data_IF_281409064592
#
_entry.id   IF_281409064592
#
_cell.length_a   1.000
_cell.length_b   1.000
_cell.length_c   1.000
_cell.angle_alpha   90.00
_cell.angle_beta   90.00
_cell.angle_gamma   90.00
#
_symmetry.space_group_name_H-M   'P 1'
#
loop_
_entity.id
_entity.type
_entity.pdbx_description
1 polymer ?
#
# COMPACT_ATOMS: atom_id res chain seq x y z
N UNK A 1 41.65 7.54 -50.01
CA UNK A 1 41.34 9.28 -49.29
C UNK A 1 39.85 9.66 -49.01
N UNK A 2 38.40 8.68 -48.79
CA UNK A 2 38.02 8.51 -47.02
C UNK A 2 38.35 10.35 -46.82
N UNK A 3 36.87 11.25 -46.24
CA UNK A 3 35.82 10.04 -45.75
C UNK A 3 34.95 10.94 -45.43
N UNK A 4 33.24 11.10 -45.76
CA UNK A 4 32.33 11.70 -45.48
C UNK A 4 31.33 11.56 -43.99
N UNK A 5 31.10 12.42 -43.68
CA UNK A 5 30.50 12.45 -42.10
C UNK A 5 28.93 11.36 -41.91
N UNK A 6 29.17 11.51 -41.07
CA UNK A 6 28.21 10.04 -40.45
C UNK A 6 26.70 10.55 -40.20
N UNK A 7 25.50 10.23 -40.57
CA UNK A 7 24.48 10.48 -40.09
C UNK A 7 24.26 9.95 -38.73
N UNK A 8 23.55 10.44 -37.81
CA UNK A 8 23.56 9.99 -36.71
C UNK A 8 21.59 9.61 -36.51
N UNK A 9 21.27 8.58 -36.64
CA UNK A 9 20.25 7.66 -36.53
C UNK A 9 19.46 8.00 -35.00
N UNK A 10 18.23 8.56 -35.46
CA UNK A 10 16.84 9.03 -34.34
C UNK A 10 16.27 7.69 -34.46
N UNK A 11 16.49 6.47 -33.44
CA UNK A 11 15.40 5.37 -33.57
C UNK A 11 13.98 6.52 -32.63
N UNK A 12 12.89 6.80 -33.08
CA UNK A 12 11.86 6.94 -32.78
C UNK A 12 11.08 5.80 -32.53
N UNK A 13 11.02 5.38 -31.65
CA UNK A 13 9.66 4.78 -31.22
C UNK A 13 7.94 5.05 -31.08
N UNK A 14 7.34 4.57 -32.26
CA UNK A 14 5.90 5.38 -32.45
C UNK A 14 5.10 4.23 -31.43
N UNK A 15 4.57 4.19 -30.87
CA UNK A 15 3.34 4.05 -29.97
C UNK A 15 2.16 4.25 -30.66
N UNK A 16 1.43 3.16 -31.19
CA UNK A 16 -0.06 2.91 -31.94
C UNK A 16 -0.85 2.91 -30.44
N UNK A 17 -1.77 3.91 -30.55
CA UNK A 17 -3.12 3.51 -29.65
C UNK A 17 -4.08 3.13 -30.54
N UNK A 18 -4.58 1.62 -29.67
CA UNK A 18 -5.64 0.77 -30.27
C UNK A 18 -7.23 1.47 -29.56
N UNK A 19 -7.54 1.84 -30.17
CA UNK A 19 -8.82 2.76 -30.09
C UNK A 19 -10.35 1.78 -29.76
N UNK A 20 -10.54 1.04 -28.46
CA UNK A 20 -11.82 0.40 -28.70
C UNK A 20 -13.07 1.12 -28.96
N UNK A 21 -14.58 0.67 -29.41
CA UNK A 21 -15.78 1.46 -29.89
C UNK A 21 -16.51 1.43 -28.68
N UNK A 22 -16.91 2.87 -28.37
CA UNK A 22 -17.66 3.25 -27.47
C UNK A 22 -19.57 2.21 -27.43
N UNK A 23 -20.39 2.28 -26.53
CA UNK A 23 -22.09 1.50 -26.85
C UNK A 23 -22.56 3.06 -26.34
N UNK A 24 -23.54 3.31 -26.81
CA UNK A 24 -24.49 4.57 -27.09
C UNK A 24 -25.09 3.18 -26.87
N UNK A 25 -26.97 3.26 -26.23
CA UNK A 25 -27.54 4.21 -25.20
C UNK A 25 -29.14 3.67 -25.71
N UNK A 26 -29.67 4.17 -24.91
CA UNK A 26 -31.69 4.07 -24.72
C UNK A 26 -31.71 2.80 -23.92
N UNK A 27 -33.25 2.43 -23.38
CA UNK A 27 -33.98 3.82 -23.07
C UNK A 27 -35.23 3.12 -22.05
N UNK A 28 -35.53 4.12 -21.50
CA UNK A 28 -36.81 3.74 -20.28
C UNK A 28 -38.06 2.77 -20.62
N UNK A 29 -38.79 2.27 -19.57
CA UNK A 29 -40.06 2.71 -19.30
C UNK A 29 -40.84 1.83 -17.67
N UNK A 30 -41.16 2.27 -16.79
CA UNK A 30 -42.50 1.86 -15.96
C UNK A 30 -43.60 1.97 -16.71
N UNK A 31 -44.71 1.29 -16.66
CA UNK A 31 -45.49 1.70 -15.32
C UNK A 31 -46.37 0.45 -14.49
N UNK A 32 -46.73 0.37 -13.55
CA UNK A 32 -47.87 0.66 -13.08
C UNK A 32 -48.68 0.00 -11.74
N UNK A 33 -48.42 -0.08 -10.55
CA UNK A 33 -49.35 0.19 -9.51
C UNK A 33 -50.74 -0.46 -10.08
N UNK A 34 -51.15 -1.79 -8.68
CA UNK A 34 -52.74 -1.58 -8.58
C UNK A 34 -52.53 -2.17 -7.03
N UNK A 35 -53.17 -0.94 -5.91
CA UNK A 35 -53.46 -1.77 -4.98
C UNK A 35 -55.12 -1.36 -5.22
N UNK A 36 -56.09 -2.17 -4.11
CA UNK A 36 -57.50 -2.41 -3.87
C UNK A 36 -57.81 -3.02 -2.44
N UNK A 37 -58.13 -2.14 -1.39
CA UNK A 37 -58.78 -2.24 -0.05
C UNK A 37 -60.20 -3.33 -0.50
N UNK A 38 -59.78 -4.33 0.90
CA UNK A 38 -61.57 -4.82 1.22
C UNK A 38 -61.33 -4.42 2.65
N UNK A 39 -62.41 -3.53 3.16
CA UNK A 39 -62.87 -3.50 4.71
C UNK A 39 -64.29 -4.39 4.31
N UNK A 40 -64.57 -4.91 5.80
CA UNK A 40 -65.68 -5.53 6.64
C UNK A 40 -66.21 -6.96 6.52
N UNK A 41 -66.86 -6.65 7.58
CA UNK A 41 -67.40 -7.80 8.32
C UNK A 41 -67.02 -9.42 8.94
N UNK A 42 -67.20 -9.59 10.10
CA UNK A 42 -67.30 -10.31 10.69
C UNK A 42 -68.33 -11.71 10.66
N UNK A 43 -68.38 -12.49 11.34
CA UNK A 43 -69.14 -13.61 12.13
C UNK A 43 -68.35 -13.71 13.17
N UNK A 44 -68.98 -13.94 13.92
CA UNK A 44 -68.25 -14.66 15.44
C UNK A 44 -68.72 -16.02 15.45
N UNK A 45 -67.89 -16.89 15.56
CA UNK A 45 -68.10 -18.30 16.24
C UNK A 45 -66.80 -18.62 16.91
N UNK A 46 -66.98 -18.33 18.59
CA UNK A 46 -66.06 -19.21 19.59
C UNK A 46 -65.93 -20.37 19.84
N UNK A 47 -64.61 -21.01 19.19
CA UNK A 47 -64.11 -22.11 19.63
C UNK A 47 -63.30 -22.54 21.13
N UNK A 48 -63.61 -22.69 21.94
CA UNK A 48 -62.64 -23.45 22.74
C UNK A 48 -61.38 -23.00 23.13
N UNK A 49 -61.01 -22.72 24.14
CA UNK A 49 -59.18 -22.20 24.04
C UNK A 49 -58.61 -23.99 24.06
N UNK A 50 -58.10 -24.14 23.48
CA UNK A 50 -56.51 -25.47 23.60
C UNK A 50 -55.23 -24.74 23.89
N UNK A 51 -54.93 -25.27 24.81
CA UNK A 51 -53.66 -24.87 25.76
C UNK A 51 -52.68 -25.63 24.93
N UNK A 52 -52.14 -25.15 23.73
CA UNK A 52 -51.34 -24.93 23.23
C UNK A 52 -49.88 -24.38 23.89
N UNK A 53 -48.90 -24.93 24.31
CA UNK A 53 -47.83 -23.88 24.65
C UNK A 53 -46.94 -23.17 23.51
N UNK A 54 -47.09 -22.37 23.16
CA UNK A 54 -46.16 -21.41 22.23
C UNK A 54 -44.39 -21.98 22.47
N UNK A 55 -44.30 -22.12 21.21
CA UNK A 55 -42.62 -22.44 21.92
C UNK A 55 -42.44 -20.55 21.88
N UNK A 56 -41.79 -21.07 23.33
CA UNK A 56 -40.66 -19.60 23.42
C UNK A 56 -39.52 -19.32 22.55
N UNK A 57 -39.53 -18.92 21.94
CA UNK A 57 -38.44 -17.75 20.89
C UNK A 57 -37.28 -17.62 22.09
N UNK A 58 -36.43 -18.66 21.86
CA UNK A 58 -34.92 -18.51 22.83
C UNK A 58 -34.23 -17.33 22.07
N UNK A 59 -33.86 -16.29 23.31
CA UNK A 59 -33.45 -15.29 22.73
C UNK A 59 -32.40 -15.43 21.83
N UNK A 60 -32.02 -14.94 20.40
CA UNK A 60 -31.04 -14.96 19.82
C UNK A 60 -29.68 -14.33 20.46
N UNK A 61 -28.85 -15.13 21.00
CA UNK A 61 -27.10 -14.59 21.32
C UNK A 61 -27.33 -12.84 20.84
N UNK A 62 -27.65 -11.97 21.51
CA UNK A 62 -27.25 -10.52 20.91
C UNK A 62 -25.22 -10.42 21.50
N UNK A 63 -24.99 -10.02 20.08
CA UNK A 63 -23.53 -9.35 19.62
C UNK A 63 -22.95 -8.65 21.11
N UNK A 64 -21.74 -9.08 21.48
CA UNK A 64 -21.21 -7.73 22.70
C UNK A 64 -20.78 -6.57 22.29
N UNK A 65 -21.52 -5.44 22.82
CA UNK A 65 -21.42 -4.27 22.30
C UNK A 65 -20.20 -3.56 23.08
N UNK A 66 -19.04 -4.08 23.09
CA UNK A 66 -18.00 -3.52 24.28
C UNK A 66 -17.05 -1.95 23.37
N UNK A 67 -17.18 -1.96 22.38
CA UNK A 67 -16.87 -0.79 21.91
C UNK A 67 -17.19 -0.85 20.69
N UNK A 68 -17.11 0.44 19.87
CA UNK A 68 -17.64 0.88 18.35
C UNK A 68 -16.48 1.34 17.63
N UNK A 69 -16.46 0.68 16.46
CA UNK A 69 -15.22 1.53 15.50
C UNK A 69 -15.56 3.15 15.47
N UNK A 70 -14.79 4.01 15.42
CA UNK A 70 -15.02 5.44 15.09
C UNK A 70 -14.41 5.70 14.30
N UNK A 71 -13.73 5.15 13.04
CA UNK A 71 -13.30 5.62 11.64
C UNK A 71 -13.79 4.26 10.46
N UNK A 72 -13.48 4.90 9.25
CA UNK A 72 -14.39 4.29 8.45
C UNK A 72 -13.90 3.06 7.89
N UNK A 73 -12.91 2.40 8.04
CA UNK A 73 -12.00 1.50 8.13
C UNK A 73 -10.73 1.22 8.93
N UNK A 74 -11.19 0.09 10.40
CA UNK A 74 -9.93 -0.09 11.08
C UNK A 74 -9.37 -1.56 10.73
N UNK A 75 -8.41 -1.73 10.42
CA UNK A 75 -7.54 -3.36 10.25
C UNK A 75 -7.63 -3.86 11.84
N UNK A 76 -8.12 -5.26 11.62
CA UNK A 76 -8.03 -6.17 12.72
C UNK A 76 -7.31 -6.89 12.00
N UNK A 77 -6.21 -7.07 13.31
CA UNK A 77 -4.98 -8.19 12.81
C UNK A 77 -4.48 -9.20 13.36
N UNK A 78 -3.55 -10.15 13.26
CA UNK A 78 -3.28 -11.58 13.70
C UNK A 78 -2.52 -11.39 15.24
N UNK A 79 -2.08 -9.92 15.21
CA UNK A 79 -1.45 -9.42 16.62
C UNK A 79 -1.33 -8.12 16.67
N UNK A 80 -0.67 -7.71 17.82
CA UNK A 80 -1.53 -6.27 18.38
C UNK A 80 -0.39 -5.12 17.76
N UNK A 81 0.47 -5.30 16.65
CA UNK A 81 1.12 -4.41 15.69
C UNK A 81 0.99 -4.58 14.22
N UNK A 82 1.59 -3.19 13.90
CA UNK A 82 1.57 -3.58 12.48
C UNK A 82 1.60 -4.43 11.52
N UNK A 83 3.34 -5.33 11.99
CA UNK A 83 3.67 -6.43 11.87
C UNK A 83 2.53 -7.48 11.30
N UNK A 84 1.75 -7.66 11.95
CA UNK A 84 0.44 -8.74 12.06
C UNK A 84 -0.36 -8.71 10.61
N UNK A 85 -0.27 -9.54 9.80
CA UNK A 85 -1.28 -9.04 8.54
C UNK A 85 -2.72 -8.77 8.97
N UNK A 86 -3.52 -8.58 8.32
CA UNK A 86 -4.84 -8.30 8.42
C UNK A 86 -5.54 -9.06 8.04
N UNK A 87 -6.20 -9.25 8.85
CA UNK A 87 -7.42 -10.76 9.31
C UNK A 87 -8.59 -10.13 8.24
N UNK A 88 -9.24 -8.53 8.83
CA UNK A 88 -10.70 -7.98 8.61
C UNK A 88 -10.21 -6.30 8.91
N UNK A 89 -11.10 -5.93 7.82
CA UNK A 89 -11.73 -4.27 7.97
C UNK A 89 -12.65 -3.82 8.50
N UNK A 90 -13.00 -3.54 9.52
CA UNK A 90 -14.31 -3.27 10.20
C UNK A 90 -14.45 -2.09 9.75
N UNK A 91 -15.83 -1.58 9.56
CA UNK A 91 -16.09 -0.33 8.75
C UNK A 91 -16.78 0.75 10.29
N UNK A 92 -17.01 1.80 10.20
CA UNK A 92 -17.59 2.78 11.03
C UNK A 92 -18.36 2.43 12.04
N UNK A 93 -18.72 2.29 12.99
CA UNK A 93 -19.75 1.97 13.91
C UNK A 93 -19.83 0.42 14.32
N UNK A 94 -19.01 -0.75 13.68
CA UNK A 94 -18.88 -1.90 13.56
C UNK A 94 -18.94 -2.29 15.07
N UNK A 95 -19.73 -2.77 16.09
CA UNK A 95 -19.46 -3.10 16.66
C UNK A 95 -18.88 -4.33 17.27
N UNK A 96 -18.11 -4.04 18.47
CA UNK A 96 -16.56 -4.97 18.71
C UNK A 96 -16.64 -5.53 20.00
N UNK A 97 -16.51 -7.02 20.28
CA UNK A 97 -16.24 -7.72 21.56
C UNK A 97 -14.55 -7.62 22.00
N UNK A 98 -14.56 -7.00 23.01
CA UNK A 98 -13.35 -6.73 23.37
C UNK A 98 -12.49 -8.11 24.49
N UNK A 99 -12.08 -8.81 24.07
CA UNK A 99 -11.14 -10.07 25.13
C UNK A 99 -9.98 -9.69 25.78
N UNK A 100 -9.45 -8.94 25.51
CA UNK A 100 -8.34 -8.71 26.19
C UNK A 100 -7.59 -7.05 25.47
N UNK A 101 -6.22 -6.91 25.99
CA UNK A 101 -5.48 -6.04 25.56
C UNK A 101 -4.28 -6.39 25.46
N UNK A 102 -2.78 -5.62 24.89
CA UNK A 102 -1.50 -5.99 25.08
C UNK A 102 -0.98 -5.30 26.34
N UNK A 103 0.20 -5.71 26.58
CA UNK A 103 1.18 -4.47 27.87
C UNK A 103 0.78 -3.25 28.45
N UNK A 104 0.82 -2.60 26.42
CA UNK A 104 0.96 -1.46 26.38
C UNK A 104 -0.38 -0.40 26.58
N UNK A 105 -1.22 -1.23 26.17
CA UNK A 105 -3.03 -0.89 25.99
C UNK A 105 -3.36 0.01 25.18
N UNK A 106 -2.20 -0.20 23.99
CA UNK A 106 -2.53 0.57 22.98
C UNK A 106 -2.76 -0.42 21.40
N UNK A 107 -3.89 -2.07 21.68
CA UNK A 107 -3.88 -2.95 21.24
C UNK A 107 -5.03 -3.73 22.00
N UNK A 108 -6.36 -3.63 21.17
CA UNK A 108 -7.22 -4.68 21.91
C UNK A 108 -6.95 -6.02 20.92
N UNK A 109 -7.21 -6.94 21.96
CA UNK A 109 -7.78 -8.16 21.16
C UNK A 109 -9.12 -8.23 21.38
N UNK A 110 -9.82 -8.63 20.26
CA UNK A 110 -11.16 -8.45 19.60
C UNK A 110 -11.99 -9.31 19.20
N UNK A 111 -13.17 -9.86 19.15
CA UNK A 111 -13.85 -10.24 18.07
C UNK A 111 -14.76 -9.60 17.26
N UNK A 112 -15.28 -9.88 15.92
CA UNK A 112 -16.28 -8.95 15.40
C UNK A 112 -17.41 -9.98 15.27
N UNK A 113 -18.75 -9.22 14.72
CA UNK A 113 -19.94 -9.88 14.17
C UNK A 113 -19.59 -11.30 13.54
N UNK A 114 -18.72 -11.07 12.68
CA UNK A 114 -18.71 -12.09 11.57
C UNK A 114 -17.75 -13.15 12.25
N UNK A 115 -17.03 -13.40 13.70
CA UNK A 115 -16.92 -14.01 14.65
C UNK A 115 -15.37 -14.17 14.47
N UNK A 116 -14.73 -13.23 13.78
CA UNK A 116 -13.32 -12.97 13.61
C UNK A 116 -12.40 -12.96 14.82
N UNK A 117 -11.46 -13.19 14.72
CA UNK A 117 -10.74 -13.13 16.44
C UNK A 117 -9.47 -12.62 15.36
N UNK A 118 -9.00 -10.95 16.11
CA UNK A 118 -7.67 -10.52 16.19
C UNK A 118 -7.32 -9.42 16.92
N UNK A 119 -6.50 -8.09 16.68
CA UNK A 119 -6.21 -7.21 17.34
C UNK A 119 -6.40 -6.10 16.18
N UNK A 120 -6.99 -4.88 17.32
CA UNK A 120 -6.95 -3.49 16.64
C UNK A 120 -6.48 -2.39 17.75
N UNK A 121 -6.17 -1.89 17.03
CA UNK A 121 -5.83 -0.30 17.70
C UNK A 121 -6.68 0.65 18.60
N UNK A 122 -6.54 0.43 19.52
CA UNK A 122 -7.26 1.37 20.96
C UNK A 122 -7.90 2.57 20.65
N UNK A 123 -7.12 3.24 19.78
CA UNK A 123 -7.08 5.02 19.97
C UNK A 123 -9.03 5.13 18.41
N UNK A 124 -8.35 4.10 17.83
CA UNK A 124 -9.90 4.31 16.85
C UNK A 124 -11.39 3.16 17.54
N UNK A 125 -10.97 3.12 18.68
CA UNK A 125 -12.89 2.42 19.17
C UNK A 125 -13.17 3.48 20.04
N UNK A 126 -13.99 3.58 20.76
CA UNK A 126 -15.40 3.86 21.55
C UNK A 126 -15.71 3.20 22.37
N UNK A 127 -15.19 2.85 23.92
CA UNK A 127 -15.12 2.21 24.78
C UNK A 127 -16.19 2.04 25.47
N UNK A 128 -16.92 1.30 25.49
CA UNK A 128 -18.43 1.21 25.78
C UNK A 128 -18.48 0.49 27.38
N UNK A 129 -17.24 0.02 27.06
CA UNK A 129 -17.41 -1.07 28.90
C UNK A 129 -16.05 -0.21 30.13
N UNK A 130 -15.97 -0.47 31.12
CA UNK A 130 -14.35 0.04 31.64
C UNK A 130 -13.84 -0.82 31.09
N UNK A 131 -12.12 -0.09 30.89
CA UNK A 131 -11.04 0.02 30.69
C UNK A 131 -10.07 -1.07 32.05
N UNK A 132 -10.39 -0.65 33.27
CA UNK A 132 -9.86 -1.58 34.09
C UNK A 132 -9.84 -2.94 34.15
N UNK A 133 -11.46 -3.10 33.55
CA UNK A 133 -11.66 -4.59 33.66
C UNK A 133 -11.16 -5.46 32.41
N UNK A 134 -10.53 -5.17 31.75
CA UNK A 134 -9.64 -5.30 30.50
C UNK A 134 -8.46 -6.22 30.85
N UNK A 135 -8.66 -7.57 30.75
CA UNK A 135 -7.22 -7.97 31.00
C UNK A 135 -6.32 -8.08 29.96
N UNK A 136 -5.25 -8.27 30.54
CA UNK A 136 -4.08 -8.92 29.42
C UNK A 136 -3.83 -9.82 28.66
N UNK A 137 -3.42 -10.16 27.72
CA UNK A 137 -3.29 -11.32 26.79
C UNK A 137 -1.83 -11.44 26.30
N UNK A 138 -1.67 -12.43 26.57
CA UNK A 138 -0.35 -13.13 25.86
C UNK A 138 -0.57 -12.86 24.41
N UNK A 139 0.80 -11.70 23.85
CA UNK A 139 0.71 -11.51 22.56
C UNK A 139 1.06 -12.50 21.59
N UNK A 140 0.27 -12.76 20.41
CA UNK A 140 1.09 -13.91 19.35
C UNK A 140 2.44 -13.23 19.06
N UNK A 141 3.19 -14.15 19.47
CA UNK A 141 4.98 -13.46 18.41
C UNK A 141 4.59 -13.31 16.88
N UNK A 142 5.23 -12.17 16.79
CA UNK A 142 5.27 -12.27 15.70
C UNK A 142 5.69 -13.10 14.67
N UNK A 143 4.74 -13.20 13.48
CA UNK A 143 5.32 -13.94 12.70
C UNK A 143 6.64 -13.95 12.22
N UNK A 144 7.82 -15.25 12.70
CA UNK A 144 9.35 -15.38 12.61
C UNK A 144 9.13 -14.12 11.34
N UNK A 145 9.88 -13.01 11.55
CA UNK A 145 10.90 -12.33 10.36
C UNK A 145 11.18 -13.34 9.26
N UNK A 146 11.14 -13.42 8.42
CA UNK A 146 11.10 -14.58 7.12
C UNK A 146 12.80 -14.55 7.34
N UNK A 147 13.23 -14.94 8.15
CA UNK A 147 15.00 -15.61 7.69
C UNK A 147 14.73 -16.01 6.43
N UNK A 148 15.71 -15.24 5.25
CA UNK A 148 15.92 -15.31 4.42
C UNK A 148 16.14 -16.88 3.91
N UNK A 149 15.26 -17.69 3.92
CA UNK A 149 15.31 -18.51 3.14
C UNK A 149 14.78 -18.28 1.67
N UNK A 150 15.90 -18.32 0.59
CA UNK A 150 15.43 -17.99 -0.79
C UNK A 150 14.38 -18.89 -1.21
N UNK A 151 13.37 -18.74 -1.07
CA UNK A 151 12.17 -19.83 -1.55
C UNK A 151 12.81 -19.73 -3.17
N UNK A 152 13.06 -21.20 -2.85
CA UNK A 152 13.45 -22.03 -4.06
C UNK A 152 12.71 -21.69 -5.43
N UNK A 153 13.50 -21.53 -6.41
CA UNK A 153 12.32 -21.80 -7.10
C UNK A 153 11.81 -23.04 -7.80
N UNK A 154 10.36 -23.23 -7.52
CA UNK A 154 10.10 -24.41 -7.69
C UNK A 154 10.31 -24.41 -9.58
N UNK A 155 10.99 -24.94 -10.03
CA UNK A 155 10.92 -25.20 -11.72
C UNK A 155 9.78 -25.77 -12.36
N UNK A 156 8.62 -26.30 -11.51
CA UNK A 156 7.44 -26.55 -11.67
C UNK A 156 6.38 -25.67 -12.16
N UNK A 157 6.39 -24.06 -11.62
CA UNK A 157 5.65 -23.12 -12.06
C UNK A 157 6.50 -22.30 -12.63
N UNK A 158 5.71 -21.96 -13.60
CA UNK A 158 6.61 -20.99 -14.85
C UNK A 158 6.24 -19.48 -14.89
N UNK A 159 5.49 -19.34 -13.88
CA UNK A 159 5.18 -17.91 -13.83
C UNK A 159 4.07 -17.73 -11.98
N UNK A 160 4.75 -17.14 -11.24
CA UNK A 160 4.60 -16.61 -9.83
C UNK A 160 4.70 -15.20 -9.79
N UNK A 161 3.38 -14.66 -8.52
CA UNK A 161 3.52 -13.67 -8.08
C UNK A 161 3.53 -14.04 -6.59
N UNK A 162 4.80 -12.81 -6.15
CA UNK A 162 4.69 -13.27 -4.42
C UNK A 162 4.91 -11.79 -3.96
N UNK A 163 3.82 -11.27 -2.65
CA UNK A 163 2.24 -12.66 -2.78
C UNK A 163 1.90 -12.79 -3.81
N UNK A 164 0.74 -13.62 -3.54
CA UNK A 164 -0.61 -13.18 -4.47
C UNK A 164 -1.39 -12.74 -4.31
N UNK A 165 -1.47 -12.50 -2.54
CA UNK A 165 -2.59 -11.34 -2.33
C UNK A 165 -1.42 -10.22 -1.56
N UNK A 166 -1.89 -8.82 -2.00
CA UNK A 166 -1.33 -7.61 -1.45
C UNK A 166 -2.59 -6.95 -1.22
N UNK A 167 -2.10 -5.45 -0.49
CA UNK A 167 -3.15 -4.42 -0.56
C UNK A 167 -2.64 -3.67 -1.28
N UNK A 168 -3.57 -2.86 -1.41
CA UNK A 168 -3.41 -1.54 -2.09
C UNK A 168 -2.07 -0.68 -1.61
N UNK A 169 -1.13 -0.25 -2.52
CA UNK A 169 0.22 0.30 -2.05
C UNK A 169 1.42 -1.11 -1.81
N UNK A 170 0.88 -2.09 -1.68
CA UNK A 170 1.85 -2.98 -1.73
C UNK A 170 2.80 -3.71 -2.60
N UNK A 171 3.84 -3.63 -2.58
CA UNK A 171 4.81 -4.38 -3.65
C UNK A 171 4.62 -5.96 -3.87
N UNK A 172 5.15 -5.83 -4.82
CA UNK A 172 4.30 -7.36 -5.47
C UNK A 172 5.83 -8.05 -6.61
N UNK A 173 6.17 -9.44 -6.15
CA UNK A 173 7.35 -9.58 -6.60
C UNK A 173 6.82 -10.51 -8.03
N UNK A 174 6.87 -10.58 -9.63
CA UNK A 174 6.56 -11.70 -10.41
C UNK A 174 7.90 -11.73 -11.13
N UNK A 175 7.75 -13.34 -11.54
CA UNK A 175 8.85 -14.29 -11.46
C UNK A 175 7.94 -15.05 -13.25
N UNK A 176 8.79 -14.81 -13.96
CA UNK A 176 8.29 -15.69 -14.99
C UNK A 176 9.61 -16.43 -15.41
N UNK A 177 9.64 -17.95 -15.42
CA UNK A 177 10.39 -18.80 -16.41
C UNK A 177 10.06 -18.86 -17.67
N UNK A 178 10.96 -18.46 -18.95
CA UNK A 178 10.61 -18.66 -20.37
C UNK A 178 11.77 -18.86 -20.77
N UNK A 179 11.94 -20.17 -21.24
CA UNK A 179 13.68 -20.11 -22.12
C UNK A 179 14.02 -19.71 -23.20
N UNK A 180 13.04 -19.63 -24.24
CA UNK A 180 12.89 -18.81 -25.35
C UNK A 180 13.09 -17.30 -24.93
N UNK A 181 12.52 -16.68 -24.22
CA UNK A 181 12.13 -15.32 -24.39
C UNK A 181 13.68 -14.43 -24.06
N UNK A 182 14.10 -13.39 -25.19
CA UNK A 182 14.92 -12.26 -25.21
C UNK A 182 14.16 -10.77 -24.15
N UNK A 183 12.94 -10.70 -24.07
CA UNK A 183 12.67 -9.56 -23.18
C UNK A 183 10.95 -10.12 -22.30
N UNK A 184 10.81 -9.69 -21.42
CA UNK A 184 9.72 -9.48 -21.01
C UNK A 184 9.22 -8.39 -20.58
N UNK A 185 7.70 -7.83 -20.87
CA UNK A 185 7.09 -6.67 -20.25
C UNK A 185 6.33 -7.16 -19.41
N UNK A 186 5.58 -6.61 -18.36
CA UNK A 186 4.72 -6.70 -17.74
C UNK A 186 4.14 -5.43 -18.18
N UNK A 187 2.27 -5.68 -17.81
CA UNK A 187 1.56 -4.51 -17.57
C UNK A 187 0.52 -4.74 -16.40
N UNK A 188 0.30 -3.92 -15.64
CA UNK A 188 -0.33 -4.07 -14.38
C UNK A 188 -0.56 -2.73 -14.29
N UNK A 189 -1.97 -2.40 -13.84
CA UNK A 189 -2.67 -1.03 -13.77
C UNK A 189 -2.68 -0.10 -14.07
N UNK A 190 -2.47 -0.19 -15.79
CA UNK A 190 -2.48 0.54 -17.29
C UNK A 190 -1.14 1.33 -17.31
N UNK A 191 -0.09 0.52 -16.02
CA UNK A 191 1.57 0.12 -16.25
C UNK A 191 2.39 -0.41 -16.99
N UNK A 192 3.59 0.04 -17.34
CA UNK A 192 4.27 -1.73 -18.04
C UNK A 192 5.60 -1.44 -16.82
N UNK A 193 6.32 -3.13 -17.42
CA UNK A 193 7.19 -2.81 -16.56
C UNK A 193 8.09 -3.90 -16.86
N UNK A 194 9.33 -3.34 -17.60
CA UNK A 194 10.47 -4.49 -18.56
C UNK A 194 11.07 -5.14 -16.98
N UNK A 195 11.14 -6.67 -17.31
CA UNK A 195 11.55 -7.53 -16.33
C UNK A 195 12.82 -7.84 -16.90
N UNK A 196 13.95 -7.91 -15.54
CA UNK A 196 15.09 -8.66 -15.62
C UNK A 196 15.22 -9.84 -15.61
N UNK A 197 16.20 -10.69 -16.78
CA UNK A 197 16.75 -12.08 -16.56
C UNK A 197 18.00 -11.91 -15.75
N UNK A 198 17.00 -12.87 -14.63
CA UNK A 198 17.89 -13.25 -13.23
C UNK A 198 18.45 -14.19 -13.05
N UNK A 199 18.13 -15.69 -14.06
CA UNK A 199 19.04 -16.71 -14.39
C UNK A 199 18.61 -17.23 -15.82
N UNK A 200 19.26 -18.09 -16.50
CA UNK A 200 19.25 -18.40 -18.18
C UNK A 200 17.02 -18.36 -18.12
N UNK A 201 16.89 -18.27 -18.87
CA UNK A 201 15.55 -18.40 -19.00
C UNK A 201 14.42 -18.17 -17.92
N UNK A 202 14.99 -17.50 -16.87
CA UNK A 202 14.25 -16.64 -15.86
C UNK A 202 14.21 -15.42 -15.45
N UNK A 203 13.02 -14.73 -15.60
CA UNK A 203 12.54 -13.14 -15.78
C UNK A 203 11.97 -12.96 -14.36
N UNK A 204 12.24 -11.78 -13.76
CA UNK A 204 11.78 -11.09 -12.40
C UNK A 204 11.51 -9.80 -12.94
N UNK A 205 10.53 -9.36 -11.81
CA UNK A 205 10.26 -7.54 -11.73
C UNK A 205 9.07 -7.42 -10.65
N UNK A 206 9.54 -6.40 -9.89
CA UNK A 206 8.96 -5.56 -8.61
C UNK A 206 7.64 -5.03 -9.20
N UNK A 207 6.41 -4.88 -8.88
CA UNK A 207 5.52 -4.03 -9.16
C UNK A 207 4.84 -3.16 -8.01
N UNK A 208 4.06 -3.07 -7.98
CA UNK A 208 3.33 -2.27 -6.69
C UNK A 208 1.70 -1.62 -7.19
N UNK A 209 0.90 -2.60 -6.42
CA UNK A 209 -0.44 -2.18 -6.35
C UNK A 209 -0.51 -0.48 -6.37
N UNK A 210 -1.18 0.32 -6.91
CA UNK A 210 -1.07 2.25 -6.52
C UNK A 210 -2.23 1.83 -5.19
N UNK A 211 -2.64 3.06 -4.89
CA UNK A 211 -3.03 3.54 -3.94
C UNK A 211 -4.69 3.41 -4.35
N UNK A 212 -4.96 3.61 -5.44
CA UNK A 212 -5.87 3.76 -5.98
C UNK A 212 -6.56 2.56 -6.91
N UNK A 213 -5.76 1.53 -6.85
CA UNK A 213 -6.15 0.68 -7.53
C UNK A 213 -7.30 0.07 -7.13
N UNK A 214 -8.53 -0.72 -8.13
CA UNK A 214 -9.40 -1.47 -7.85
C UNK A 214 -9.55 -2.92 -6.77
N UNK A 215 -9.88 -2.82 -5.73
CA UNK A 215 -10.16 -4.21 -4.54
C UNK A 215 -10.38 -5.12 -5.45
N UNK A 216 -9.76 -6.44 -5.48
CA UNK A 216 -10.38 -7.68 -6.34
C UNK A 216 -9.51 -8.27 -7.17
N UNK A 217 -10.04 -9.38 -7.97
CA UNK A 217 -8.52 -9.99 -8.65
C UNK A 217 -8.45 -9.01 -9.80
N UNK A 218 -7.00 -8.73 -10.05
CA UNK A 218 -6.86 -7.95 -10.58
C UNK A 218 -5.60 -9.04 -11.52
N UNK A 219 -5.81 -9.08 -13.29
CA UNK A 219 -4.69 -9.40 -13.78
C UNK A 219 -3.32 -8.52 -14.20
N UNK A 220 -2.24 -9.87 -14.05
CA UNK A 220 -0.95 -9.35 -15.14
C UNK A 220 -0.79 -10.06 -15.77
N UNK A 221 -0.38 -8.90 -17.02
CA UNK A 221 -0.20 -9.54 -18.24
C UNK A 221 1.06 -9.42 -18.39
N UNK A 222 1.79 -10.58 -18.84
CA UNK A 222 3.45 -10.95 -19.60
C UNK A 222 3.37 -10.96 -21.18
N UNK A 223 3.94 -10.39 -21.87
CA UNK A 223 4.51 -10.17 -23.09
C UNK A 223 5.65 -10.86 -23.14
N UNK A 224 6.10 -11.99 -23.61
CA UNK A 224 7.02 -12.63 -23.77
C UNK A 224 7.25 -12.79 -25.16
N UNK A 225 8.48 -12.09 -25.40
CA UNK A 225 8.72 -11.59 -26.44
C UNK A 225 10.53 -12.50 -27.29
N UNK A 226 10.45 -13.92 -28.10
CA UNK A 226 11.23 -14.32 -28.41
C UNK A 226 12.73 -13.76 -29.76
N UNK A 227 13.18 -14.24 -30.02
CA UNK A 227 14.76 -13.73 -30.84
C UNK A 227 14.43 -13.83 -32.27
N UNK A 228 13.19 -14.37 -32.64
CA UNK A 228 12.31 -13.82 -34.09
C UNK A 228 11.82 -13.00 -33.78
N UNK A 229 11.37 -12.24 -32.43
CA UNK A 229 10.49 -11.05 -32.70
C UNK A 229 9.26 -11.83 -32.48
N UNK A 230 8.39 -12.37 -32.02
CA UNK A 230 7.68 -13.58 -31.81
C UNK A 230 7.00 -12.77 -30.54
N UNK A 231 5.92 -12.69 -30.21
CA UNK A 231 5.13 -12.27 -28.89
C UNK A 231 4.03 -13.26 -28.38
N UNK A 232 3.91 -13.86 -27.07
CA UNK A 232 2.74 -14.18 -26.86
C UNK A 232 2.65 -13.65 -25.34
N UNK A 233 1.37 -14.06 -24.79
CA UNK A 233 1.24 -13.33 -23.43
C UNK A 233 0.41 -13.88 -22.80
N UNK A 234 1.06 -14.03 -21.72
CA UNK A 234 0.95 -15.49 -20.20
C UNK A 234 0.35 -13.86 -19.33
N UNK A 235 -0.35 -14.88 -18.27
CA UNK A 235 -1.66 -13.90 -17.20
C UNK A 235 -1.28 -14.93 -16.30
N UNK A 236 -1.39 -13.91 -14.82
CA UNK A 236 -0.95 -14.29 -13.47
C UNK A 236 -2.48 -13.56 -12.94
N UNK A 237 -3.05 -13.84 -12.14
CA UNK A 237 -4.33 -13.36 -11.01
C UNK A 237 -3.61 -12.89 -10.07
N UNK A 238 -3.67 -11.85 -9.06
CA UNK A 238 -3.11 -11.17 -7.97
C UNK A 238 -4.77 -10.71 -7.65
N UNK A 239 -4.85 -10.74 -5.96
CA UNK A 239 -6.04 -10.12 -5.06
C UNK A 239 -5.32 -8.83 -5.21
N UNK A 240 -6.11 -7.87 -4.81
CA UNK A 240 -5.94 -6.56 -4.21
C UNK A 240 -6.92 -6.48 -3.06
N UNK A 241 -6.58 -6.03 -2.27
CA UNK A 241 -7.00 -5.96 -1.00
C UNK A 241 -7.03 -4.38 -0.89
N UNK A 242 -8.16 -3.58 -0.47
CA UNK A 242 -8.53 -2.19 0.58
C UNK A 242 -7.73 -2.38 1.72
N UNK A 243 -6.74 -1.05 1.48
CA UNK A 243 -5.72 -0.51 2.11
C UNK A 243 -6.18 -0.16 3.73
N UNK A 244 -7.35 -0.05 3.71
CA UNK A 244 -8.37 0.83 4.96
C UNK A 244 -7.63 1.78 5.53
N UNK A 245 -7.29 2.91 4.57
CA UNK A 245 -6.44 4.27 5.07
C UNK A 245 -7.12 4.76 5.75
N UNK A 246 -6.63 5.69 6.99
CA UNK A 246 -7.64 6.65 7.59
C UNK A 246 -7.24 7.85 7.14
N UNK A 247 -7.72 8.85 7.91
CA UNK A 247 -8.31 10.54 7.21
C UNK A 247 -7.37 10.94 8.54
N UNK A 248 -6.69 12.16 8.18
CA UNK A 248 -5.29 13.09 9.46
C UNK A 248 -5.90 14.60 9.11
N UNK A 249 -6.01 15.00 9.89
CA UNK A 249 -6.04 16.77 9.53
C UNK A 249 -4.92 17.21 10.19
N UNK A 250 -4.32 17.82 9.15
CA UNK A 250 -2.82 18.50 8.83
C UNK A 250 -3.05 20.27 9.60
N UNK A 251 -2.64 21.01 10.35
CA UNK A 251 -3.22 22.29 10.50
C UNK A 251 -1.07 22.94 10.62
N UNK A 252 -1.25 23.47 9.33
CA UNK A 252 -0.06 24.64 8.90
C UNK A 252 -0.03 25.68 9.66
N UNK A 253 0.66 26.21 10.18
CA UNK A 253 0.90 27.41 10.86
C UNK A 253 1.14 28.81 9.18
N UNK A 254 1.01 29.86 9.60
CA UNK A 254 0.95 30.96 8.64
C UNK A 254 1.76 31.34 7.49
N UNK A 255 2.87 31.13 7.91
CA UNK A 255 4.40 30.88 6.96
C UNK A 255 4.75 29.86 6.14
N UNK A 256 3.28 28.38 6.73
CA UNK A 256 3.84 27.30 5.68
C UNK A 256 2.60 27.14 4.79
N UNK A 257 1.64 28.33 4.65
CA UNK A 257 0.35 27.87 3.73
C UNK A 257 0.62 28.27 2.25
N UNK A 258 1.79 29.19 2.51
CA UNK A 258 2.52 29.52 0.39
C UNK A 258 2.68 27.79 -0.02
N UNK A 259 3.08 27.17 0.61
CA UNK A 259 3.74 25.74 0.68
C UNK A 259 1.98 24.67 0.03
N UNK A 260 0.88 25.26 0.51
CA UNK A 260 -0.05 24.66 -0.11
C UNK A 260 -0.38 24.57 -1.63
N UNK A 261 0.24 25.65 -1.99
CA UNK A 261 0.12 25.82 -3.96
C UNK A 261 0.47 24.74 -4.24
N UNK A 262 -0.63 24.12 -4.94
CA UNK A 262 -0.79 22.47 -5.86
C UNK A 262 0.76 22.95 -7.03
N UNK A 263 0.38 24.12 -7.44
CA UNK A 263 1.73 24.25 -8.45
C UNK A 263 3.32 24.10 -7.76
N UNK A 264 3.34 24.23 -6.82
CA UNK A 264 4.75 24.03 -6.29
C UNK A 264 4.78 22.00 -5.89
N UNK A 265 3.62 21.20 -5.91
CA UNK A 265 3.42 19.85 -5.69
C UNK A 265 3.69 19.93 -7.31
N UNK A 266 3.13 19.85 -8.02
CA UNK A 266 3.00 19.48 -9.41
C UNK A 266 4.70 19.88 -10.23
N UNK A 267 5.16 20.79 -9.93
CA UNK A 267 7.08 21.33 -10.69
C UNK A 267 7.37 20.34 -9.87
N UNK A 268 7.59 19.98 -8.52
CA UNK A 268 8.54 18.91 -7.61
C UNK A 268 8.28 17.60 -8.38
N UNK A 269 6.71 17.27 -8.28
CA UNK A 269 6.49 15.92 -9.02
C UNK A 269 6.93 15.35 -10.72
N UNK A 270 6.85 16.43 -11.12
CA UNK A 270 7.12 16.09 -12.61
C UNK A 270 9.10 16.53 -12.69
N UNK A 271 9.75 17.00 -11.54
CA UNK A 271 10.96 16.62 -11.55
C UNK A 271 11.13 15.08 -11.30
N UNK A 272 10.97 14.83 -10.12
CA UNK A 272 10.91 13.20 -9.61
C UNK A 272 10.26 12.11 -10.46
N UNK A 273 9.50 12.51 -11.33
CA UNK A 273 8.83 11.35 -12.17
C UNK A 273 9.97 11.17 -13.21
N UNK A 274 10.52 12.34 -13.70
CA UNK A 274 12.02 12.30 -14.47
C UNK A 274 13.42 11.53 -13.76
N UNK A 275 13.54 11.42 -12.49
CA UNK A 275 14.16 10.71 -11.97
C UNK A 275 13.97 9.34 -11.55
N UNK A 276 12.25 8.68 -11.54
CA UNK A 276 12.15 7.66 -11.29
C UNK A 276 11.87 6.90 -12.76
N UNK A 277 11.80 7.98 -13.74
CA UNK A 277 12.06 6.95 -14.85
C UNK A 277 12.63 6.73 -15.31
N UNK A 278 14.34 6.71 -14.56
CA UNK A 278 15.12 5.88 -14.94
C UNK A 278 15.35 4.62 -14.87
N UNK A 279 15.44 3.18 -14.98
CA UNK A 279 15.72 1.82 -14.61
C UNK A 279 16.62 1.20 -14.76
N UNK A 280 17.72 1.00 -13.67
CA UNK A 280 19.02 0.26 -13.51
C UNK A 280 18.50 -0.97 -13.41
N UNK A 281 19.20 -1.82 -14.07
CA UNK A 281 18.89 -2.93 -14.62
C UNK A 281 19.51 -4.11 -13.45
N UNK A 282 20.59 -3.67 -12.79
CA UNK A 282 20.86 -4.19 -11.19
C UNK A 282 20.36 -4.18 -10.36
N UNK A 283 19.95 -5.18 -9.53
CA UNK A 283 19.35 -5.04 -8.24
C UNK A 283 20.61 -4.90 -7.25
N UNK A 284 20.51 -3.41 -6.39
CA UNK A 284 21.38 -3.16 -5.88
C UNK A 284 20.74 -3.82 -4.21
N UNK A 285 19.89 -4.18 -3.77
CA UNK A 285 19.86 -4.59 -1.99
C UNK A 285 19.98 -6.14 -2.37
N UNK A 286 19.93 -6.69 -0.48
CA UNK A 286 19.56 -8.19 -0.77
C UNK A 286 18.77 -8.07 0.41
N UNK A 287 18.07 -8.97 0.52
CA UNK A 287 17.03 -9.34 1.61
C UNK A 287 16.20 -8.17 2.16
N UNK A 288 15.87 -8.43 3.08
CA UNK A 288 15.02 -7.28 4.13
C UNK A 288 15.94 -5.84 4.81
N UNK A 289 15.43 -5.04 4.58
CA UNK A 289 15.77 -3.64 4.57
C UNK A 289 16.18 -3.52 6.32
N UNK A 290 16.72 -2.40 6.40
CA UNK A 290 16.69 -2.03 7.79
C UNK A 290 16.09 -0.57 7.82
N UNK A 291 15.60 -0.27 9.10
CA UNK A 291 14.97 0.94 9.60
C UNK A 291 16.00 2.28 8.98
N UNK A 292 15.16 3.12 8.48
CA UNK A 292 16.52 4.12 8.21
C UNK A 292 16.76 5.35 9.63
N UNK A 293 15.54 5.07 10.40
CA UNK A 293 16.24 5.80 11.70
C UNK A 293 14.98 4.49 12.81
N UNK A 294 15.53 4.88 13.99
CA UNK A 294 15.32 3.55 14.82
C UNK A 294 13.86 4.57 15.75
N UNK A 295 13.24 5.87 15.41
CA UNK A 295 12.08 6.20 15.85
C UNK A 295 10.65 5.40 15.44
N UNK A 296 9.63 5.11 16.25
CA UNK A 296 8.74 4.64 15.59
C UNK A 296 7.35 4.97 14.92
N UNK A 297 6.88 5.00 13.95
CA UNK A 297 5.96 5.15 13.58
C UNK A 297 4.96 6.16 14.05
N UNK A 298 4.92 7.65 13.08
CA UNK A 298 3.70 8.83 14.23
C UNK A 298 2.71 8.59 12.90
N UNK A 299 2.85 8.52 11.35
CA UNK A 299 1.87 8.83 10.58
C UNK A 299 2.29 7.51 9.07
N UNK A 300 1.13 6.44 9.20
CA UNK A 300 1.30 5.65 8.07
C UNK A 300 0.86 6.10 6.77
N UNK A 301 1.19 4.93 5.75
CA UNK A 301 1.26 5.61 4.22
C UNK A 301 -0.30 4.58 4.20
N UNK A 302 -0.77 5.76 2.89
CA UNK A 302 -2.28 5.70 2.22
C UNK A 302 -2.91 6.56 3.23
N UNK A 303 -2.95 7.01 4.25
CA UNK A 303 -3.36 8.15 5.23
C UNK A 303 -4.38 9.37 4.51
N UNK A 304 -5.27 9.48 4.21
CA UNK A 304 -5.78 10.31 3.52
C UNK A 304 -5.51 11.89 4.58
N UNK A 305 -4.66 12.96 3.83
CA UNK A 305 -4.32 13.68 4.67
C UNK A 305 -4.76 15.56 4.29
N UNK A 306 -5.39 15.78 5.17
CA UNK A 306 -6.52 16.78 5.05
C UNK A 306 -5.43 18.51 5.39
N UNK A 307 -5.15 19.30 4.92
CA UNK A 307 -4.59 20.57 5.30
C UNK A 307 -5.59 22.04 5.16
N UNK A 308 -5.30 22.67 6.31
CA UNK A 308 -5.75 23.26 6.98
C UNK A 308 -7.34 23.48 6.62
N UNK A 309 -8.54 22.83 6.74
CA UNK A 309 -10.02 22.42 6.79
C UNK A 309 -10.27 22.05 5.08
N UNK A 310 -9.04 21.27 4.31
CA UNK A 310 -9.47 20.75 2.56
C UNK A 310 -8.76 22.22 2.10
N UNK A 311 -7.72 22.71 2.11
CA UNK A 311 -7.41 23.50 1.04
C UNK A 311 -6.73 22.75 0.38
N UNK A 312 -5.87 22.02 1.10
CA UNK A 312 -5.01 20.87 0.26
C UNK A 312 -5.82 19.46 0.41
N UNK A 313 -5.47 18.56 -0.31
CA UNK A 313 -6.20 17.12 0.27
C UNK A 313 -4.89 16.04 -0.84
N UNK A 314 -4.32 15.36 0.17
CA UNK A 314 -3.10 14.43 -0.64
C UNK A 314 -3.30 12.64 0.17
N UNK A 315 -3.00 11.56 -0.78
CA UNK A 315 -2.04 10.38 -0.04
C UNK A 315 -1.09 10.52 0.25
N UNK A 316 -0.73 10.33 1.79
CA UNK A 316 0.11 10.34 2.24
C UNK A 316 1.30 9.07 1.61
N UNK A 317 2.41 9.29 0.72
CA UNK A 317 2.73 8.10 0.15
C UNK A 317 4.09 7.70 1.02
N UNK A 318 4.44 7.68 2.16
CA UNK A 318 5.44 7.39 2.74
C UNK A 318 4.98 7.16 4.45
N UNK A 319 6.05 7.06 4.95
CA UNK A 319 5.85 6.48 6.41
C UNK A 319 6.49 7.90 6.98
N UNK A 320 5.79 8.58 8.15
CA UNK A 320 6.50 9.52 9.04
C UNK A 320 7.22 8.49 10.54
N UNK A 321 8.58 8.93 10.30
CA UNK A 321 8.80 8.24 11.91
C UNK A 321 9.67 9.41 12.37
N UNK A 322 9.13 9.10 13.66
CA UNK A 322 9.31 10.43 14.96
C UNK A 322 11.28 10.18 15.05
N UNK A 323 11.54 11.22 15.10
CA UNK A 323 13.05 11.56 15.15
C UNK A 323 13.49 12.90 15.61
N UNK A 324 14.15 13.74 16.93
CA UNK A 324 14.71 15.20 17.40
C UNK A 324 15.58 15.13 15.84
N UNK A 325 15.74 16.66 15.15
CA UNK A 325 15.98 17.18 14.44
C UNK A 325 17.87 16.82 15.02
N UNK A 326 18.35 16.73 13.89
CA UNK A 326 19.85 16.17 14.22
C UNK A 326 20.09 14.23 14.28
N UNK A 327 18.73 13.69 14.64
CA UNK A 327 19.16 12.30 14.80
C UNK A 327 19.61 11.54 13.34
N UNK A 328 20.55 10.53 12.94
CA UNK A 328 21.23 10.32 11.86
C UNK A 328 20.09 9.25 11.05
N UNK A 329 20.02 9.48 9.74
CA UNK A 329 19.13 8.86 8.83
C UNK A 329 20.21 7.90 8.01
N UNK A 330 19.94 6.80 8.05
CA UNK A 330 20.51 5.93 7.45
C UNK A 330 20.01 5.30 6.28
N UNK A 331 20.55 4.73 5.20
CA UNK A 331 20.56 4.27 4.04
C UNK A 331 20.06 2.85 4.19
N UNK A 332 18.58 2.14 3.93
CA UNK A 332 18.55 0.98 4.66
C UNK A 332 18.65 -0.31 3.81
N UNK A 333 18.80 0.05 2.93
CA UNK A 333 19.65 -0.74 1.77
C UNK A 333 20.65 0.17 0.48
N UNK A 334 21.71 -0.94 0.27
CA UNK A 334 22.52 -0.44 -0.54
C UNK A 334 21.75 0.49 -1.86
N UNK A 335 22.46 1.72 -2.50
CA UNK A 335 21.65 2.29 -3.47
C UNK A 335 22.61 3.16 -4.03
N UNK A 336 22.28 4.03 -4.91
CA UNK A 336 22.93 5.23 -5.57
C UNK A 336 22.16 6.18 -5.37
N UNK A 337 22.47 7.47 -5.02
CA UNK A 337 21.94 8.63 -5.05
C UNK A 337 21.44 9.15 -6.56
N UNK A 338 20.46 9.21 -6.67
CA UNK A 338 19.84 9.63 -7.70
C UNK A 338 19.40 11.38 -7.68
N UNK A 339 18.85 11.72 -6.25
CA UNK A 339 18.87 13.36 -5.74
C UNK A 339 19.69 13.78 -4.34
N UNK A 340 19.63 14.38 -4.53
CA UNK A 340 20.54 15.20 -3.32
C UNK A 340 20.15 16.79 -3.23
N UNK A 341 19.07 16.83 -2.86
CA UNK A 341 18.88 18.65 -2.84
C UNK A 341 17.72 19.38 -2.04
N UNK A 342 17.48 20.58 -1.98
CA UNK A 342 16.46 21.45 -1.63
C UNK A 342 15.23 21.17 -2.53
N UNK A 343 14.04 21.05 -1.99
CA UNK A 343 13.05 21.45 -3.05
C UNK A 343 11.67 21.88 -1.79
N UNK A 344 10.64 22.36 -2.42
CA UNK A 344 9.95 23.52 -1.34
C UNK A 344 8.92 22.62 -0.70
N UNK A 345 8.26 21.47 -0.67
CA UNK A 345 7.68 21.16 0.09
C UNK A 345 8.31 19.73 0.67
N UNK A 346 8.56 19.07 -0.51
CA UNK A 346 10.00 17.99 0.52
C UNK A 346 11.24 18.50 1.32
N UNK A 347 11.31 19.53 1.08
CA UNK A 347 12.19 20.29 2.33
C UNK A 347 14.16 19.88 1.57
N UNK A 348 14.87 19.92 2.63
CA UNK A 348 15.98 18.73 2.10
C UNK A 348 15.28 17.80 1.88
N UNK A 349 15.75 16.67 0.47
CA UNK A 349 15.52 15.12 -0.36
C UNK A 349 16.48 14.48 -0.53
N UNK A 350 17.07 13.56 0.07
CA UNK A 350 18.06 12.83 -0.99
C UNK A 350 16.72 11.13 -1.25
N UNK A 351 16.91 11.23 -2.51
CA UNK A 351 16.30 9.83 -3.19
C UNK A 351 17.87 8.86 -3.53
N UNK A 352 17.65 7.96 -2.97
CA UNK A 352 18.41 6.45 -3.11
C UNK A 352 17.88 5.68 -4.82
N UNK A 353 18.29 5.17 -6.09
CA UNK A 353 17.61 4.59 -6.53
C UNK A 353 18.61 2.98 -6.03
N UNK A 354 18.25 1.78 -5.66
CA UNK A 354 18.35 0.81 -5.63
C UNK A 354 18.61 -0.58 -6.88
N UNK A 355 17.93 0.35 -7.87
CA UNK A 355 17.68 -0.62 -8.75
C UNK A 355 16.09 -0.82 -9.24
N UNK A 356 16.16 -2.05 -10.50
CA UNK A 356 14.91 -2.55 -10.78
C UNK A 356 13.46 -1.92 -10.73
N UNK A 357 14.05 0.11 -10.75
CA UNK A 357 13.25 0.51 -10.71
C UNK A 357 12.81 0.83 -9.47
N UNK A 358 13.42 0.95 -8.20
CA UNK A 358 12.92 1.09 -6.81
C UNK A 358 13.70 1.94 -6.44
N UNK A 359 12.60 3.19 -5.74
CA UNK A 359 13.75 4.13 -5.25
C UNK A 359 13.19 4.22 -4.11
N UNK A 360 14.26 5.11 -2.80
CA UNK A 360 13.92 5.70 -1.52
C UNK A 360 14.28 6.85 -1.60
N UNK A 361 12.83 7.63 -1.22
CA UNK A 361 13.15 9.09 -0.69
C UNK A 361 13.40 9.40 0.70
N UNK A 362 13.84 10.00 1.32
CA UNK A 362 14.63 11.07 2.77
C UNK A 362 14.16 12.48 2.49
N UNK A 363 13.08 13.21 3.03
CA UNK A 363 12.35 14.87 3.18
C UNK A 363 12.70 14.98 4.60
N UNK A 364 12.54 16.55 4.39
CA UNK A 364 12.10 17.17 5.55
C UNK A 364 13.99 17.36 6.35
N UNK A 365 14.59 17.12 5.71
CA UNK A 365 16.04 16.64 6.15
C UNK A 365 16.60 18.04 6.69
N UNK A 366 17.41 17.72 7.90
CA UNK A 366 18.03 19.23 8.74
C UNK A 366 19.05 18.90 7.72
N UNK A 367 19.82 18.37 7.15
CA UNK A 367 21.06 18.07 6.78
C UNK A 367 20.89 16.99 5.56
N UNK A 368 21.97 17.13 4.31
CA UNK A 368 21.68 16.12 3.16
C UNK A 368 23.72 16.23 3.74
N UNK A 369 24.11 14.82 3.49
CA UNK A 369 25.01 14.06 3.94
C UNK A 369 25.95 13.73 2.42
N UNK A 370 25.29 13.77 1.98
CA UNK A 370 25.67 12.39 0.59
C UNK A 370 25.47 13.27 -0.75
N UNK A 371 26.20 13.26 -1.86
CA UNK A 371 25.77 13.90 -3.41
C UNK A 371 25.56 12.62 -4.25
N UNK A 372 24.63 13.64 -5.50
CA UNK A 372 24.27 12.68 -6.51
C UNK A 372 25.26 12.07 -7.15
N UNK A 373 24.93 10.43 -7.94
CA UNK A 373 25.85 9.65 -7.93
C UNK A 373 26.82 8.76 -7.11
N UNK A 374 26.25 9.16 -5.78
CA UNK A 374 27.15 8.64 -4.62
C UNK A 374 26.66 7.33 -4.86
N UNK A 375 27.59 6.05 -4.34
CA UNK A 375 27.10 4.78 -4.07
C UNK A 375 27.27 4.50 -2.38
N UNK A 376 25.84 3.82 -1.55
CA UNK A 376 26.17 4.18 -0.25
C UNK A 376 25.76 2.50 0.00
N UNK A 377 25.96 1.95 0.71
CA UNK A 377 26.06 1.30 1.57
C UNK A 377 24.98 0.69 2.57
N UNK A 378 24.18 -0.55 2.94
CA UNK A 378 23.29 -0.57 4.43
C UNK A 378 23.99 0.76 5.19
N UNK A 379 23.36 1.23 6.23
CA UNK A 379 23.91 1.60 7.44
C UNK A 379 24.33 2.32 7.27
N UNK A 380 24.65 3.19 6.13
CA UNK A 380 25.43 4.38 5.68
C UNK A 380 24.73 5.87 6.06
N UNK A 381 25.14 6.79 6.98
CA UNK A 381 24.77 8.20 6.86
C UNK A 381 24.36 9.06 5.65
N UNK A 382 23.41 8.98 5.27
CA UNK A 382 22.38 9.97 4.09
C UNK A 382 22.23 11.52 4.18
N UNK A 383 21.95 11.68 6.09
CA UNK A 383 21.50 12.84 6.58
C UNK A 383 21.47 13.23 7.68
N UNK A 384 19.87 13.49 8.47
CA UNK A 384 19.92 13.88 9.39
C UNK A 384 17.94 14.81 9.48
N UNK A 385 17.39 13.99 10.30
CA UNK A 385 16.28 14.31 10.73
C UNK A 385 15.91 15.63 10.80
N UNK A 386 14.93 16.33 10.55
CA UNK A 386 14.25 17.78 10.31
C UNK A 386 13.42 18.08 10.41
N UNK A 387 13.16 19.01 10.17
CA UNK A 387 11.77 20.44 9.99
C UNK A 387 11.68 21.51 9.13
N UNK A 388 12.73 20.64 7.76
CA UNK A 388 12.25 21.71 5.96
C UNK A 388 11.31 21.41 5.53
N UNK A 389 10.59 22.35 4.62
CA UNK A 389 9.63 22.34 3.93
C UNK A 389 8.13 21.92 4.35
N UNK A 390 7.41 21.55 3.95
CA UNK A 390 5.86 21.31 4.42
C UNK A 390 5.77 20.38 6.01
N UNK A 391 6.24 20.73 7.11
CA UNK A 391 6.09 19.97 8.19
C UNK A 391 5.91 20.74 9.34
N UNK A 392 5.06 20.08 10.31
CA UNK A 392 4.78 20.56 11.77
C UNK A 392 6.03 20.68 12.61
N UNK A 393 6.34 19.56 12.40
CA UNK A 393 7.37 19.15 13.58
C UNK A 393 8.65 18.03 13.25
N UNK A 394 9.90 17.78 14.10
CA UNK A 394 10.79 17.05 13.22
C UNK A 394 10.44 15.90 13.08
N UNK A 395 10.45 15.34 12.21
CA UNK A 395 10.05 13.53 12.04
C UNK A 395 10.87 13.63 10.21
N UNK A 396 11.29 12.13 10.46
CA UNK A 396 11.40 11.73 8.56
C UNK A 396 10.28 11.36 8.04
N UNK A 397 10.45 11.97 6.86
CA UNK A 397 9.67 11.08 6.17
C UNK A 397 10.05 10.37 4.90
N UNK A 398 10.16 8.83 4.96
CA UNK A 398 10.46 7.83 4.32
C UNK A 398 9.46 7.48 3.60
N UNK A 399 9.77 7.59 2.07
CA UNK A 399 8.94 7.31 1.13
C UNK A 399 9.88 5.97 -0.16
N UNK A 400 9.11 5.57 -0.58
CA UNK A 400 9.57 3.95 -1.70
C UNK A 400 8.21 4.26 -2.52
N UNK A 401 8.97 4.16 -3.95
CA UNK A 401 8.83 4.05 -5.44
C UNK A 401 9.14 2.92 -5.97
N UNK A 402 8.32 2.40 -6.98
CA UNK A 402 8.45 1.37 -7.71
C UNK A 402 8.39 1.37 -8.85
N UNK A 403 8.79 1.86 -10.11
CA UNK A 403 8.88 2.46 -10.99
C UNK A 403 7.48 3.60 -11.40
N UNK A 404 7.92 4.55 -10.22
CA UNK A 404 7.24 5.67 -10.08
C UNK A 404 5.83 5.28 -9.14
N UNK A 405 5.78 4.63 -9.32
CA UNK A 405 4.34 4.26 -8.31
C UNK A 405 4.64 4.35 -6.55
N UNK A 406 4.16 5.13 -5.85
CA UNK A 406 4.25 4.76 -4.60
C UNK A 406 3.92 3.40 -4.04
N UNK A 407 4.97 2.87 -2.77
CA UNK A 407 4.93 1.47 -2.83
C UNK A 407 5.37 1.67 -1.38
N UNK A 408 4.35 0.59 -0.17
CA UNK A 408 4.45 0.94 1.44
C UNK A 408 5.46 0.47 1.82
N UNK A 409 6.27 0.97 2.27
CA UNK A 409 7.72 1.41 2.85
C UNK A 409 7.75 -0.04 4.31
N UNK A 410 6.83 -0.62 5.00
CA UNK A 410 6.88 -1.58 6.03
C UNK A 410 6.99 -3.43 4.71
N UNK A 411 6.73 -3.11 3.92
CA UNK A 411 6.60 -4.33 3.05
C UNK A 411 8.18 -4.84 2.92
N UNK A 412 9.16 -3.96 2.65
CA UNK A 412 10.80 -3.70 2.87
C UNK A 412 11.10 -4.18 3.68
N UNK A 413 10.87 -3.69 5.24
CA UNK A 413 11.71 -3.69 6.68
C UNK A 413 10.67 -4.85 6.92
N UNK A 414 9.71 -5.81 6.54
CA UNK A 414 9.19 -7.11 6.97
C UNK A 414 9.13 -8.17 5.75
N UNK A 415 9.93 -8.14 4.80
CA UNK A 415 10.23 -9.25 3.82
C UNK A 415 11.28 -8.88 2.23
N UNK A 416 12.27 -10.19 2.11
CA UNK A 416 12.65 -9.21 0.88
C UNK A 416 11.62 -9.48 0.02
N UNK A 417 11.18 -8.54 -1.12
CA UNK A 417 10.40 -7.92 -1.73
C UNK A 417 10.94 -8.12 -2.90
N UNK A 418 12.05 -8.57 -3.03
CA UNK A 418 13.09 -8.78 -4.77
C UNK A 418 13.72 -10.19 -4.12
N UNK A 419 13.36 -11.09 -4.05
CA UNK A 419 13.48 -12.70 -3.88
C UNK A 419 14.00 -13.53 -4.99
N UNK A 420 15.02 -13.41 -5.87
CA UNK A 420 15.47 -14.07 -6.68
C UNK A 420 16.60 -15.38 -6.56
N UNK A 421 17.02 -16.07 -7.15
CA UNK A 421 17.81 -17.45 -6.66
C UNK A 421 19.39 -16.97 -6.50
#
# INVERSE_FOLDING_TARGET
MHARPLRRSRFALGLAALVLPGLVGCGSARPGSTATPRDTLTPSVTPTASDTPTPTLTPTPTFPVDALVRIDALNVRAGPDTQHPVLEVAARRTPVAIEGRDDSGAWFAVRLPSQIQGWLSADYVELRRDYAGIPTQPTPSPPPSPTATAIPMDPSLPLIALPPVVAQGDPLLVRLRAEDAVQVVAAFDDRQAGFVEVAPGSFAGILSAALDTNPGEQPVYLTVIDDAGNSRTEQIGIRIQNGGYPTEAIELDEELLGLLDPALGDAELARLTEIWSVVTPEKLWQGVWLPPVAGGLSSGFGTLRDYNGGRLSSRHTGLDLRGPTGTAVLAPARGRVALAEALPVRGNCVWLDHGWGVYSGYFHLSEIAVVPGELVEPGARIGAVGATGRVTAPHLHWELRVLGEAANPVQWLMRDVGQVP
#
